data_IF_120360899964
#
_entry.id   IF_120360899964
#
_cell.length_a   1.000
_cell.length_b   1.000
_cell.length_c   1.000
_cell.angle_alpha   90.00
_cell.angle_beta   90.00
_cell.angle_gamma   90.00
#
_symmetry.space_group_name_H-M   'P 1'
#
loop_
_entity.id
_entity.type
_entity.pdbx_description
1 polymer ?
#
# COMPACT_ATOMS: atom_id res chain seq x y z
N UNK A 1 -0.51 10.79 13.63
CA UNK A 1 -1.25 9.65 13.19
C UNK A 1 -2.62 9.48 13.16
N UNK A 2 -3.17 8.56 12.39
CA UNK A 2 -4.76 8.13 12.12
C UNK A 2 -4.56 6.58 12.56
N UNK A 3 -5.63 5.85 12.84
CA UNK A 3 -5.84 4.64 13.18
C UNK A 3 -6.72 3.67 11.98
N UNK A 4 -6.76 2.54 11.85
CA UNK A 4 -7.59 1.81 10.90
C UNK A 4 -7.27 0.36 11.32
N UNK A 5 -7.99 -0.32 11.75
CA UNK A 5 -8.24 -1.72 12.21
C UNK A 5 -7.27 -1.95 13.18
N UNK A 6 -6.86 -1.51 14.64
CA UNK A 6 -6.21 -1.65 15.47
C UNK A 6 -4.62 -1.20 14.64
N UNK A 7 -4.50 -0.76 13.78
CA UNK A 7 -3.10 -0.32 12.83
C UNK A 7 -3.09 1.39 13.31
N UNK A 8 -1.72 1.89 13.61
CA UNK A 8 -1.26 3.45 13.79
C UNK A 8 -0.56 3.66 12.83
N UNK A 9 -0.85 4.92 12.18
CA UNK A 9 -0.16 5.18 10.61
C UNK A 9 0.52 6.53 11.20
N UNK A 10 1.90 6.63 10.70
CA UNK A 10 2.59 7.87 11.12
C UNK A 10 2.35 8.81 9.96
N UNK A 11 2.17 10.13 10.80
CA UNK A 11 1.95 11.24 9.93
C UNK A 11 2.45 12.42 10.49
N UNK A 12 3.31 12.45 9.80
CA UNK A 12 4.37 13.94 9.84
C UNK A 12 4.25 15.40 9.24
N UNK A 13 3.91 16.27 9.67
CA UNK A 13 3.74 17.52 8.95
C UNK A 13 4.59 18.68 9.50
N UNK A 14 5.34 19.17 8.66
CA UNK A 14 6.46 20.18 9.17
C UNK A 14 6.50 21.09 8.65
N UNK A 15 5.37 22.14 8.98
CA UNK A 15 5.62 23.49 8.55
C UNK A 15 6.73 24.84 8.59
N UNK A 16 7.03 24.90 6.61
CA UNK A 16 8.26 25.75 6.95
C UNK A 16 7.81 27.09 6.42
N UNK A 17 6.70 27.00 6.99
CA UNK A 17 5.82 28.66 5.92
C UNK A 17 5.56 28.51 4.55
N UNK A 18 5.11 27.87 3.86
CA UNK A 18 5.04 27.45 2.97
C UNK A 18 3.90 26.73 2.77
N UNK A 19 2.75 27.30 1.96
CA UNK A 19 1.27 26.70 2.23
C UNK A 19 1.27 25.25 1.30
N UNK A 20 0.76 24.03 1.71
CA UNK A 20 0.81 22.54 1.80
C UNK A 20 2.66 22.07 1.10
N UNK A 21 3.44 22.58 2.31
CA UNK A 21 4.73 21.57 1.83
C UNK A 21 4.83 20.88 3.21
N UNK A 22 5.43 19.97 3.12
CA UNK A 22 6.42 18.83 3.48
C UNK A 22 5.32 17.81 5.21
N UNK A 23 4.39 17.03 4.56
CA UNK A 23 4.27 15.94 5.06
C UNK A 23 4.84 15.08 5.13
N UNK A 24 5.02 14.07 5.68
CA UNK A 24 5.48 12.73 5.64
C UNK A 24 4.83 11.07 6.26
N UNK A 25 5.18 10.50 5.90
CA UNK A 25 4.32 9.30 6.54
C UNK A 25 2.99 8.68 5.52
N UNK A 26 1.81 8.87 6.07
CA UNK A 26 0.63 8.56 5.66
C UNK A 26 -0.11 9.47 5.53
N UNK A 27 -1.11 9.64 4.37
CA UNK A 27 -2.33 10.27 4.63
C UNK A 27 -3.35 9.65 3.58
N UNK A 28 -4.53 10.27 4.12
CA UNK A 28 -5.68 9.59 3.58
C UNK A 28 -6.37 10.78 2.48
N UNK A 29 -6.79 10.02 1.01
CA UNK A 29 -7.06 10.57 -0.16
C UNK A 29 -8.30 9.88 -0.31
N UNK A 30 -8.97 10.90 -1.07
CA UNK A 30 -10.26 10.58 -2.12
C UNK A 30 -10.21 11.12 -3.49
N UNK A 31 -8.92 11.75 -3.58
CA UNK A 31 -8.59 11.96 -5.45
C UNK A 31 -8.66 10.92 -6.23
N UNK A 32 -9.67 11.21 -7.01
CA UNK A 32 -9.50 10.43 -8.52
C UNK A 32 -9.55 11.13 -10.15
N UNK A 33 -8.35 12.21 -9.81
CA UNK A 33 -7.99 12.30 -10.71
C UNK A 33 -6.66 11.28 -11.52
N UNK A 34 -6.76 10.67 -12.62
CA UNK A 34 -6.02 10.10 -13.32
C UNK A 34 -5.31 10.76 -14.56
N UNK A 35 -5.55 12.02 -14.62
CA UNK A 35 -4.79 12.80 -16.30
C UNK A 35 -3.82 13.69 -15.48
N UNK A 36 -4.12 14.38 -14.52
CA UNK A 36 -3.19 15.83 -14.64
C UNK A 36 -1.66 15.30 -14.45
N UNK A 37 -0.85 15.36 -14.49
CA UNK A 37 0.29 15.51 -14.39
C UNK A 37 1.37 16.50 -13.43
N UNK A 38 2.14 15.60 -12.68
CA UNK A 38 3.27 16.62 -11.87
C UNK A 38 2.53 16.30 -10.25
N UNK A 39 3.62 17.43 -9.57
CA UNK A 39 3.61 17.60 -8.19
C UNK A 39 2.20 17.58 -7.60
N UNK A 40 1.47 18.57 -8.19
CA UNK A 40 -0.03 18.88 -7.70
C UNK A 40 -1.09 17.79 -7.58
N UNK A 41 -0.93 16.38 -8.35
CA UNK A 41 -1.92 15.25 -8.47
C UNK A 41 -0.96 14.26 -7.53
N UNK A 42 -0.32 14.42 -6.73
CA UNK A 42 0.19 13.55 -6.17
C UNK A 42 -0.34 12.46 -4.93
N UNK A 43 -1.35 12.86 -4.72
CA UNK A 43 -2.82 12.62 -3.76
C UNK A 43 -3.77 11.56 -4.75
N UNK A 44 -3.65 11.41 -5.79
CA UNK A 44 -4.70 10.62 -6.74
C UNK A 44 -3.76 9.17 -6.74
N UNK A 45 -4.74 8.28 -6.79
CA UNK A 45 -4.56 7.00 -6.70
C UNK A 45 -4.81 6.81 -8.48
N UNK A 46 -3.51 6.29 -9.65
CA UNK A 46 -3.65 6.08 -10.57
C UNK A 46 -4.86 5.20 -11.30
N UNK A 47 -5.66 4.41 -10.42
CA UNK A 47 -6.78 3.96 -10.20
C UNK A 47 -8.49 4.58 -10.83
N UNK A 48 -7.68 5.85 -9.89
CA UNK A 48 -8.98 6.85 -10.28
C UNK A 48 -10.34 6.47 -8.70
N UNK A 49 -9.63 5.81 -7.50
CA UNK A 49 -10.62 5.70 -6.68
C UNK A 49 -9.86 4.80 -5.47
N UNK A 50 -9.88 4.25 -4.67
CA UNK A 50 -9.71 3.21 -3.77
C UNK A 50 -10.18 1.84 -4.29
N UNK A 51 -9.49 0.58 -3.70
CA UNK A 51 -9.87 -0.64 -4.11
C UNK A 51 -11.24 -0.88 -3.87
N UNK A 52 -11.58 -2.16 -4.16
CA UNK A 52 -13.22 -2.84 -4.09
C UNK A 52 -14.85 -1.48 -4.48
N UNK A 53 -14.14 -0.17 -4.93
CA UNK A 53 -14.91 1.08 -4.59
C UNK A 53 -15.03 1.68 -3.59
N UNK A 54 -13.45 1.44 -2.59
CA UNK A 54 -13.54 2.05 -1.51
C UNK A 54 -13.64 3.60 -1.87
N UNK A 55 -14.07 4.74 -0.87
CA UNK A 55 -14.66 5.88 -1.15
C UNK A 55 -12.90 6.59 -0.54
N UNK A 56 -12.19 6.05 0.28
CA UNK A 56 -10.80 6.62 0.56
C UNK A 56 -9.91 5.28 0.39
N UNK A 57 -8.58 5.95 0.35
CA UNK A 57 -7.04 5.01 0.25
C UNK A 57 -6.00 6.04 0.95
N UNK A 58 -5.50 4.99 1.44
CA UNK A 58 -4.16 5.56 1.82
C UNK A 58 -2.53 6.04 0.96
N UNK A 59 -2.26 6.78 1.15
CA UNK A 59 -0.94 7.86 0.22
C UNK A 59 0.15 7.70 1.06
N UNK A 60 1.01 7.24 0.83
CA UNK A 60 2.43 7.38 1.22
C UNK A 60 3.51 8.12 0.81
N UNK A 61 4.58 9.11 1.80
CA UNK A 61 5.32 9.43 1.05
C UNK A 61 6.74 9.79 1.56
N UNK A 62 7.61 9.86 0.65
CA UNK A 62 8.99 9.89 1.28
C UNK A 62 9.65 8.73 1.90
N UNK A 63 9.56 7.38 2.11
CA UNK A 63 9.98 6.13 2.07
C UNK A 63 10.07 6.22 4.06
N UNK A 64 8.98 7.28 4.40
CA UNK A 64 8.74 7.61 6.13
C UNK A 64 7.76 6.84 6.67
N UNK A 65 7.50 6.00 5.70
CA UNK A 65 5.53 5.48 6.17
C UNK A 65 6.34 4.52 7.13
N UNK A 66 5.10 4.28 8.24
CA UNK A 66 5.15 2.86 9.08
C UNK A 66 3.57 2.92 9.68
N UNK A 67 3.56 1.01 9.77
CA UNK A 67 2.33 0.91 9.90
C UNK A 67 2.69 0.29 11.81
N UNK A 68 2.09 0.97 13.13
CA UNK A 68 2.08 0.21 14.09
C UNK A 68 1.19 -0.31 14.77
N UNK A 69 1.34 -1.77 15.78
CA UNK A 69 0.22 -2.45 15.95
C UNK A 69 0.11 -2.22 17.39
N UNK A 70 -0.94 -2.53 17.97
CA UNK A 70 -0.83 -2.32 19.74
C UNK A 70 -0.17 -3.89 20.41
N UNK A 71 -0.20 -4.68 19.18
CA UNK A 71 0.06 -6.53 19.97
C UNK A 71 0.73 -6.71 18.34
N UNK A 72 1.49 -7.63 18.50
CA UNK A 72 1.78 -8.92 17.25
C UNK A 72 0.87 -8.90 16.41
N UNK A 73 0.19 -8.73 15.96
CA UNK A 73 -0.17 -9.36 14.29
C UNK A 73 0.40 -9.84 13.29
N UNK A 74 -0.53 -10.84 12.94
CA UNK A 74 -0.25 -11.29 11.39
C UNK A 74 -1.18 -10.53 10.82
N UNK A 75 -0.65 -10.05 10.01
CA UNK A 75 -0.88 -9.45 8.28
C UNK A 75 -1.02 -10.06 7.22
N UNK A 76 -2.48 -10.08 6.85
CA UNK A 76 -2.49 -11.32 5.73
C UNK A 76 -2.13 -10.56 4.40
N UNK A 77 -2.18 -9.19 4.16
CA UNK A 77 -1.71 -8.61 3.09
C UNK A 77 -2.37 -7.04 2.81
N UNK A 78 -2.08 -6.01 1.82
CA UNK A 78 -2.95 -5.53 1.54
C UNK A 78 -2.84 -5.05 -0.21
N UNK A 79 -3.50 -3.98 -0.66
CA UNK A 79 -3.48 -3.62 -1.79
C UNK A 79 -3.13 -2.45 -2.23
N UNK A 80 -2.18 -2.66 -3.21
CA UNK A 80 -1.10 -1.36 -3.67
C UNK A 80 -1.28 -1.24 -5.11
N UNK A 81 -1.19 0.48 -5.17
CA UNK A 81 -1.08 0.87 -6.22
C UNK A 81 0.07 2.12 -6.93
N UNK A 82 -0.10 2.53 -7.74
CA UNK A 82 1.18 3.68 -8.00
C UNK A 82 0.05 5.19 -7.61
N UNK A 83 0.42 5.89 -7.49
CA UNK A 83 0.14 7.60 -7.67
C UNK A 83 -0.31 7.63 -8.64
N UNK A 84 -1.15 8.84 -9.59
CA UNK A 84 -1.40 9.41 -10.66
C UNK A 84 0.09 10.17 -10.82
N UNK A 85 0.74 10.82 -10.07
CA UNK A 85 2.17 11.41 -10.72
C UNK A 85 2.95 10.31 -10.74
N UNK A 86 3.49 9.42 -9.73
CA UNK A 86 4.30 8.78 -10.09
C UNK A 86 4.55 7.54 -11.49
N UNK A 87 3.33 7.17 -11.39
CA UNK A 87 2.88 6.98 -12.94
C UNK A 87 2.81 7.26 -14.53
N UNK A 88 2.57 9.16 -13.91
CA UNK A 88 2.75 10.06 -15.40
C UNK A 88 4.63 9.79 -15.73
N UNK A 89 5.05 10.28 -14.15
CA UNK A 89 5.98 10.40 -14.62
C UNK A 89 7.22 9.11 -15.02
N UNK A 90 6.97 8.23 -15.00
CA UNK A 90 7.37 6.59 -14.76
C UNK A 90 7.38 6.84 -16.56
N UNK A 91 6.13 7.07 -16.79
CA UNK A 91 5.37 6.58 -18.25
C UNK A 91 6.06 8.00 -19.10
N UNK A 92 5.97 8.99 -18.91
CA UNK A 92 5.96 9.81 -19.93
C UNK A 92 7.42 10.54 -19.31
N UNK A 93 8.09 10.69 -18.43
CA UNK A 93 9.14 11.45 -18.54
C UNK A 93 8.80 13.24 -17.41
N UNK A 94 9.54 13.78 -16.57
CA UNK A 94 9.39 15.00 -16.85
C UNK A 94 10.20 15.76 -16.45
N UNK A 95 10.22 17.18 -15.73
CA UNK A 95 11.56 18.12 -15.16
C UNK A 95 12.67 16.69 -14.37
N UNK A 96 12.54 16.24 -14.01
CA UNK A 96 13.29 15.50 -12.74
C UNK A 96 13.26 14.62 -13.43
N UNK A 97 12.21 13.35 -13.57
CA UNK A 97 12.12 11.82 -13.75
C UNK A 97 12.24 11.64 -15.08
N UNK A 98 13.21 10.87 -15.40
CA UNK A 98 13.70 10.30 -16.68
C UNK A 98 11.79 9.16 -17.49
N UNK A 99 11.88 9.21 -18.23
CA UNK A 99 11.02 8.27 -18.91
C UNK A 99 11.41 6.51 -18.56
N UNK A 100 10.96 5.79 -18.28
CA UNK A 100 11.48 4.61 -17.81
C UNK A 100 10.87 3.68 -19.26
N UNK A 101 12.17 2.59 -19.78
CA UNK A 101 12.74 2.23 -20.65
C UNK A 101 13.32 3.05 -21.30
N UNK A 102 13.29 4.44 -21.39
CA UNK A 102 14.16 5.53 -22.14
C UNK A 102 13.35 5.86 -23.63
N UNK A 103 14.10 6.35 -24.51
CA UNK A 103 13.54 6.68 -25.89
C UNK A 103 13.21 5.40 -26.63
N UNK A 104 14.11 4.61 -26.35
CA UNK A 104 14.03 2.76 -27.09
C UNK A 104 12.42 2.26 -26.68
N UNK A 105 12.01 2.25 -25.25
CA UNK A 105 11.27 1.82 -24.74
C UNK A 105 12.14 0.82 -24.07
N UNK A 106 12.86 0.45 -24.10
CA UNK A 106 13.87 -1.23 -23.78
C UNK A 106 14.97 -1.05 -22.45
N UNK A 107 15.29 0.46 -21.90
CA UNK A 107 16.11 0.49 -21.16
C UNK A 107 15.77 -0.02 -19.39
N UNK A 108 16.61 -0.56 -19.07
CA UNK A 108 16.15 -1.84 -17.77
C UNK A 108 15.89 -0.78 -16.73
N UNK A 109 14.60 -0.69 -16.33
CA UNK A 109 14.47 0.38 -14.97
C UNK A 109 13.02 -0.25 -14.41
N UNK A 110 12.94 -0.19 -12.57
CA UNK A 110 12.35 -0.34 -11.79
C UNK A 110 11.95 0.60 -10.88
N UNK A 111 10.60 0.24 -10.42
CA UNK A 111 10.27 1.17 -9.22
C UNK A 111 9.58 0.04 -8.11
N UNK A 112 10.50 -0.20 -7.13
CA UNK A 112 10.09 -1.17 -5.92
C UNK A 112 9.53 -0.60 -4.33
N UNK A 113 8.38 -1.40 -4.43
CA UNK A 113 8.24 -1.50 -2.60
C UNK A 113 8.56 -1.76 -2.06
N UNK A 114 9.47 -1.90 -0.83
CA UNK A 114 9.56 -2.94 0.06
C UNK A 114 9.27 -2.88 1.33
N UNK A 115 8.12 -3.67 1.96
CA UNK A 115 7.51 -4.01 2.93
C UNK A 115 8.43 -4.73 4.04
N UNK A 116 8.99 -4.03 4.98
CA UNK A 116 9.43 -4.46 6.36
C UNK A 116 8.83 -5.05 7.43
N UNK A 117 8.55 -6.12 7.87
CA UNK A 117 8.26 -6.43 9.46
C UNK A 117 8.90 -6.47 10.43
N UNK A 118 8.67 -6.21 11.71
CA UNK A 118 8.98 -5.58 12.49
C UNK A 118 8.11 -6.39 14.08
N UNK A 119 8.93 -7.41 14.83
CA UNK A 119 8.09 -7.24 16.24
C UNK A 119 9.72 -6.95 17.43
N UNK A 120 8.84 -5.90 17.80
CA UNK A 120 9.62 -4.95 19.03
C UNK A 120 10.75 -4.17 17.36
N UNK A 121 12.45 -4.81 18.26
CA UNK A 121 13.55 -4.33 17.64
C UNK A 121 14.04 -4.97 16.29
N UNK A 122 13.11 -6.52 16.20
CA UNK A 122 13.90 -7.28 15.59
C UNK A 122 13.49 -7.44 14.10
N UNK A 123 13.74 -7.39 13.16
CA UNK A 123 13.02 -7.51 11.60
C UNK A 123 12.59 -8.91 11.43
N UNK A 124 11.15 -9.28 11.23
CA UNK A 124 10.58 -10.16 10.95
C UNK A 124 10.98 -10.96 9.55
N UNK A 125 11.49 -9.55 8.51
CA UNK A 125 11.59 -10.31 7.29
C UNK A 125 11.45 -8.93 6.40
N UNK A 126 11.48 -9.11 4.70
CA UNK A 126 10.56 -8.39 3.93
C UNK A 126 9.66 -8.81 3.05
N UNK A 127 8.94 -8.00 1.96
CA UNK A 127 8.32 -8.51 1.01
C UNK A 127 8.43 -6.98 0.00
N UNK A 128 9.14 -7.57 -1.13
CA UNK A 128 9.52 -6.74 -2.29
C UNK A 128 8.28 -6.63 -3.11
N UNK A 129 7.39 -5.82 -3.79
CA UNK A 129 6.60 -5.22 -4.57
C UNK A 129 7.34 -4.81 -5.73
N UNK A 130 7.48 -5.15 -7.14
CA UNK A 130 7.13 -3.72 -8.17
C UNK A 130 6.17 -3.09 -8.56
N UNK A 131 6.37 -1.72 -8.26
CA UNK A 131 5.35 -0.70 -8.69
C UNK A 131 5.95 -0.05 -10.11
N UNK A 132 6.54 -0.70 -10.62
CA UNK A 132 6.87 -0.96 -12.66
C UNK A 132 8.38 -1.56 -12.56
N UNK A 133 8.22 -2.67 -13.19
CA UNK A 133 9.47 -3.12 -14.15
C UNK A 133 9.37 -3.56 -15.46
N UNK A 134 10.65 -2.85 -16.27
CA UNK A 134 11.13 -2.99 -16.91
C UNK A 134 12.84 -3.38 -17.61
N UNK A 135 12.84 -4.72 -16.41
CA UNK A 135 13.92 -4.87 -16.59
C UNK A 135 13.85 -6.54 -17.55
N UNK A 136 12.76 -7.11 -17.83
CA UNK A 136 12.45 -8.21 -18.33
C UNK A 136 13.47 -8.42 -19.98
N UNK A 137 13.67 -9.78 -20.10
CA UNK A 137 14.46 -9.89 -21.24
C UNK A 137 13.49 -9.67 -22.50
N UNK A 138 12.41 -9.84 -22.51
CA UNK A 138 10.82 -9.85 -23.28
C UNK A 138 10.02 -8.13 -22.86
N UNK A 139 10.66 -7.61 -23.66
CA UNK A 139 9.96 -6.09 -23.06
C UNK A 139 8.18 -6.05 -23.26
N UNK A 140 7.81 -6.81 -24.09
CA UNK A 140 6.25 -7.39 -23.65
C UNK A 140 6.06 -7.20 -22.78
N UNK A 141 6.95 -7.59 -21.55
CA UNK A 141 6.27 -8.08 -20.17
C UNK A 141 6.80 -7.15 -19.31
N UNK A 142 7.56 -5.92 -20.12
CA UNK A 142 7.51 -4.50 -19.34
C UNK A 142 6.11 -4.14 -18.50
N UNK A 143 5.95 -3.36 -17.07
CA UNK A 143 4.80 -3.18 -16.56
C UNK A 143 4.62 -1.64 -15.81
N UNK A 144 3.80 -0.72 -15.69
CA UNK A 144 3.37 -0.12 -14.77
C UNK A 144 2.00 -0.51 -13.73
N UNK A 145 2.21 -0.56 -12.80
CA UNK A 145 1.12 -1.13 -12.17
C UNK A 145 -0.34 -0.03 -11.88
N UNK A 146 -1.20 -0.34 -12.90
CA UNK A 146 -2.52 0.95 -13.15
C UNK A 146 -3.66 0.28 -12.79
N UNK A 147 -3.62 -1.05 -11.51
CA UNK A 147 -4.73 -1.35 -10.82
C UNK A 147 -3.94 -1.41 -9.50
N UNK A 148 -5.34 -1.84 -8.49
CA UNK A 148 -5.10 -2.07 -7.63
C UNK A 148 -4.66 -3.70 -7.25
N UNK A 149 -3.47 -3.95 -7.16
CA UNK A 149 -2.50 -5.28 -6.63
C UNK A 149 -2.89 -5.76 -5.47
N UNK A 150 -2.92 -6.84 -4.93
CA UNK A 150 -2.74 -7.72 -3.33
C UNK A 150 -1.51 -8.35 -3.60
N UNK A 151 -1.13 -7.60 -2.59
CA UNK A 151 0.48 -8.29 -1.66
C UNK A 151 0.49 -8.83 -0.34
N UNK A 152 0.05 -10.22 -0.51
CA UNK A 152 0.72 -10.96 0.61
C UNK A 152 1.69 -10.55 1.29
N UNK A 153 1.30 -10.35 2.96
CA UNK A 153 2.11 -10.06 3.74
C UNK A 153 2.64 -10.85 5.04
N UNK A 154 1.51 -12.39 5.16
CA UNK A 154 1.70 -13.16 6.08
C UNK A 154 2.92 -13.78 6.11
N UNK A 155 3.65 -14.11 5.22
CA UNK A 155 5.14 -14.79 5.16
C UNK A 155 6.42 -13.77 6.19
N UNK A 156 6.25 -12.55 7.18
CA UNK A 156 6.06 -11.87 7.80
C UNK A 156 6.10 -12.22 9.30
N UNK A 157 5.26 -13.38 8.93
CA UNK A 157 4.48 -13.60 10.72
C UNK A 157 3.82 -12.60 11.51
N UNK A 158 3.75 -12.44 12.82
CA UNK A 158 3.87 -11.56 13.63
C UNK A 158 4.17 -10.62 13.88
N UNK A 159 3.96 -9.32 13.52
CA UNK A 159 4.70 -8.24 13.43
C UNK A 159 3.94 -6.99 14.53
N UNK A 160 4.54 -6.29 15.37
CA UNK A 160 4.13 -4.60 15.67
C UNK A 160 4.56 -3.70 15.05
N UNK A 161 4.95 -3.96 14.01
CA UNK A 161 5.23 -2.16 13.05
C UNK A 161 5.66 -3.21 11.43
N UNK A 162 5.41 -2.69 10.39
CA UNK A 162 5.77 -2.66 8.96
C UNK A 162 5.77 -0.99 8.78
N UNK A 163 7.09 -1.07 8.13
CA UNK A 163 8.15 0.20 7.49
C UNK A 163 8.09 -0.54 5.81
N UNK A 164 7.66 0.67 5.57
CA UNK A 164 7.29 1.10 3.92
C UNK A 164 8.57 1.75 3.25
N UNK A 165 9.45 1.65 2.27
CA UNK A 165 10.45 2.01 1.60
C UNK A 165 10.03 1.57 -0.28
N UNK A 166 11.17 2.88 -0.93
CA UNK A 166 10.43 3.23 -2.20
C UNK A 166 11.86 2.97 -2.51
N UNK A 167 12.04 2.15 -3.55
CA UNK A 167 13.68 2.49 -4.14
C UNK A 167 13.08 2.56 -5.98
N UNK A 168 14.02 2.94 -7.05
CA UNK A 168 13.96 3.15 -8.12
C UNK A 168 15.24 3.11 -8.90
N UNK A 169 15.63 2.83 -9.84
CA UNK A 169 16.45 2.73 -11.17
C UNK A 169 17.04 4.09 -11.59
N UNK A 170 15.94 4.80 -11.67
CA UNK A 170 16.19 6.34 -11.71
C UNK A 170 16.25 7.14 -10.36
N UNK A 171 17.95 7.50 -10.00
CA UNK A 171 18.39 8.38 -8.99
C UNK A 171 19.25 9.56 -9.55
N UNK A 172 19.60 10.48 -9.08
CA UNK A 172 20.06 11.62 -9.27
C UNK A 172 20.90 11.77 -7.72
N UNK A 173 21.82 13.06 -8.58
CA UNK A 173 22.70 13.92 -6.98
C UNK A 173 21.96 14.42 -5.87
N UNK A 174 20.17 13.70 -5.64
CA UNK A 174 19.51 14.42 -4.78
C UNK A 174 18.60 12.80 -4.12
N UNK A 175 19.30 12.13 -4.64
CA UNK A 175 18.57 11.10 -4.25
C UNK A 175 17.38 10.28 -5.53
N UNK A 176 16.16 9.44 -5.17
CA UNK A 176 15.61 9.46 -6.42
C UNK A 176 14.92 10.55 -7.00
N UNK A 177 14.48 10.14 -8.10
CA UNK A 177 14.15 11.12 -9.20
C UNK A 177 12.60 10.77 -9.27
N UNK A 178 12.02 9.41 -9.57
CA UNK A 178 11.27 8.89 -9.77
C UNK A 178 10.02 9.39 -8.23
N UNK A 179 9.02 9.96 -8.40
CA UNK A 179 8.43 10.62 -7.42
C UNK A 179 7.78 9.84 -6.52
N UNK A 180 8.68 9.83 -4.88
CA UNK A 180 8.27 8.85 -4.12
C UNK A 180 6.81 8.66 -3.00
N UNK A 181 5.84 7.98 -3.78
CA UNK A 181 4.49 8.28 -3.44
C UNK A 181 3.94 6.84 -4.21
N UNK A 182 3.29 5.90 -3.15
CA UNK A 182 2.49 5.23 -4.01
C UNK A 182 0.92 4.97 -2.89
N UNK A 183 0.02 4.28 -3.45
CA UNK A 183 -1.28 4.24 -2.97
C UNK A 183 -1.56 2.91 -2.21
N UNK A 184 -2.03 2.84 -1.14
CA UNK A 184 -2.36 1.51 -0.23
C UNK A 184 -4.12 1.55 -0.21
N UNK A 185 -4.12 0.51 0.20
CA UNK A 185 -5.92 0.10 0.73
C UNK A 185 -5.83 -0.93 1.08
N UNK A 186 -6.99 -1.45 2.50
CA UNK A 186 -7.30 -2.79 2.69
C UNK A 186 -6.34 -3.43 3.44
N UNK A 187 -5.60 -2.61 4.35
CA UNK A 187 -4.34 -3.38 5.05
C UNK A 187 -5.28 -4.74 6.38
N UNK A 188 -5.39 -5.67 5.84
CA UNK A 188 -5.97 -6.83 6.70
C UNK A 188 -4.99 -7.46 7.67
N UNK A 189 -5.72 -7.97 8.95
CA UNK A 189 -5.05 -8.98 9.57
C UNK A 189 -5.78 -10.22 8.94
N UNK A 190 -4.62 -10.99 9.34
CA UNK A 190 -5.16 -12.33 9.93
C UNK A 190 -6.78 -13.07 11.19
N UNK A 191 -7.64 -13.18 10.71
CA UNK A 191 -8.46 -13.26 11.37
C UNK A 191 -8.06 -14.75 12.56
N UNK A 192 -7.69 -14.34 14.01
CA UNK A 192 -6.86 -15.38 15.08
C UNK A 192 -8.25 -16.51 14.75
N UNK A 193 -7.37 -18.00 14.91
CA UNK A 193 -8.00 -18.77 14.81
C UNK A 193 -9.16 -19.34 16.35
N UNK A 194 -8.88 -18.14 17.29
CA UNK A 194 -9.86 -18.30 18.22
C UNK A 194 -11.02 -17.79 17.77
N UNK A 195 -11.02 -16.69 17.17
CA UNK A 195 -12.42 -15.71 16.34
C UNK A 195 -12.99 -16.85 15.73
N UNK A 196 -12.19 -17.35 14.64
CA UNK A 196 -13.61 -18.47 13.76
C UNK A 196 -13.80 -19.31 14.61
N UNK A 197 -13.54 -19.69 15.72
CA UNK A 197 -13.89 -20.56 16.48
C UNK A 197 -14.82 -20.21 17.34
N UNK A 198 -14.78 -19.26 17.65
CA UNK A 198 -15.82 -18.32 18.40
C UNK A 198 -17.29 -18.13 18.14
N UNK A 199 -16.85 -17.59 16.82
CA UNK A 199 -17.46 -17.39 15.37
C UNK A 199 -19.12 -19.00 15.30
N UNK A 200 -18.23 -19.87 14.84
CA UNK A 200 -18.54 -21.47 14.55
C UNK A 200 -19.05 -21.67 15.87
N UNK A 201 -18.78 -21.65 16.75
CA UNK A 201 -19.44 -21.73 18.56
C UNK A 201 -20.65 -21.28 18.25
N UNK A 202 -20.63 -19.87 18.16
CA UNK A 202 -21.99 -19.33 18.29
C UNK A 202 -22.88 -19.64 17.02
N UNK A 203 -22.11 -19.95 15.83
CA UNK A 203 -23.53 -20.22 14.91
C UNK A 203 -24.07 -21.88 15.34
N UNK A 204 -23.24 -22.17 15.80
CA UNK A 204 -23.51 -23.81 16.39
C UNK A 204 -25.20 -23.46 17.39
N UNK A 205 -24.28 -22.88 18.26
CA UNK A 205 -25.67 -22.37 19.58
C UNK A 205 -26.72 -22.14 19.06
N UNK A 206 -26.80 -21.14 18.25
CA UNK A 206 -27.90 -20.25 17.37
C UNK A 206 -28.33 -21.81 16.82
N UNK A 207 -27.96 -22.45 15.66
CA UNK A 207 -28.66 -23.38 15.14
C UNK A 207 -29.27 -24.36 16.06
N UNK A 208 -28.66 -24.92 16.85
CA UNK A 208 -29.28 -25.41 17.82
C UNK A 208 -30.46 -25.26 18.63
N UNK A 209 -30.58 -24.08 19.22
CA UNK A 209 -31.68 -23.34 19.67
C UNK A 209 -32.81 -23.08 18.94
N UNK A 210 -32.66 -22.59 17.51
CA UNK A 210 -33.86 -22.68 16.37
C UNK A 210 -34.29 -24.07 16.45
N UNK A 211 -33.50 -25.33 16.18
CA UNK A 211 -33.71 -27.13 16.01
C UNK A 211 -34.90 -27.22 17.20
N UNK A 212 -34.39 -27.03 18.30
CA UNK A 212 -35.23 -26.66 19.43
C UNK A 212 -36.26 -26.26 19.36
N UNK A 213 -36.85 -24.93 19.04
CA UNK A 213 -38.03 -24.60 19.14
C UNK A 213 -39.22 -24.99 18.49
N UNK A 214 -38.31 -24.91 17.15
CA UNK A 214 -39.22 -25.98 15.85
C UNK A 214 -39.70 -27.36 16.62
N UNK A 215 -38.92 -28.40 16.96
CA UNK A 215 -38.83 -29.53 17.83
C UNK A 215 -40.57 -29.23 18.75
N UNK A 216 -40.40 -28.07 19.45
CA UNK A 216 -41.69 -27.46 20.72
C UNK A 216 -42.50 -27.81 19.87
N UNK A 217 -43.21 -26.72 18.76
CA UNK A 217 -44.26 -26.44 17.93
C UNK A 217 -44.80 -27.59 17.16
N UNK A 218 -44.40 -28.34 16.99
CA UNK A 218 -44.96 -29.53 16.49
C UNK A 218 -45.45 -30.91 17.35
#
# INVERSE_FOLDING_TARGET
>A
PFGSCDASFNHRFDDYGFAGCCSSGWTYSNQTDTRTPGFGNHYSANTGGGQGGSSNYAIAFLGMAQADFAAATVIGGAWFTNTTYATLSMRDGDSFAKKFGGDSGNDADFFKLTITGFNGSASTGAVDFYLADYRFADNTQDYVVSQWSFVSLSRLGAVTRLDFSLTSSDNGDYGMNTPAYFAMDTLAPVPEPQQALMLLAGLVAIGGAVRRRRANRS
#
